data_IF_458128608792
#
_entry.id   IF_458128608792
#
_cell.length_a   1.000
_cell.length_b   1.000
_cell.length_c   1.000
_cell.angle_alpha   90.00
_cell.angle_beta   90.00
_cell.angle_gamma   90.00
#
_symmetry.space_group_name_H-M   'P 1'
#
loop_
_entity.id
_entity.type
_entity.pdbx_description
1 polymer ?
#
# COMPACT_ATOMS: atom_id res chain seq x y z
N UNK A 1 24.76 -17.86 -8.65
CA UNK A 1 25.43 -16.39 -8.00
C UNK A 1 24.66 -15.89 -7.06
N UNK A 2 25.07 -15.39 -5.83
CA UNK A 2 24.24 -15.03 -4.66
C UNK A 2 24.38 -13.40 -4.94
N UNK A 3 22.79 -13.50 -5.21
CA UNK A 3 22.34 -11.88 -4.72
C UNK A 3 23.16 -11.14 -4.59
N UNK A 4 24.08 -9.95 -4.48
CA UNK A 4 24.12 -9.04 -3.43
C UNK A 4 23.32 -7.85 -3.21
N UNK A 5 22.88 -7.30 -1.85
CA UNK A 5 22.01 -6.28 -2.02
C UNK A 5 22.30 -4.75 -2.62
N UNK A 6 23.77 -4.70 -3.51
CA UNK A 6 23.43 -4.08 -4.24
C UNK A 6 22.68 -4.15 -5.65
N UNK A 7 22.66 -5.21 -6.08
CA UNK A 7 22.10 -5.54 -7.28
C UNK A 7 20.79 -4.97 -6.96
N UNK A 8 19.93 -5.62 -6.25
CA UNK A 8 18.59 -4.95 -5.43
C UNK A 8 18.60 -3.83 -5.59
N UNK A 9 19.43 -3.04 -5.11
CA UNK A 9 19.62 -1.21 -4.54
C UNK A 9 18.99 -0.85 -5.92
N UNK A 10 20.32 -1.61 -6.88
CA UNK A 10 20.49 -0.71 -8.58
C UNK A 10 19.26 -0.60 -9.03
N UNK A 11 18.75 -2.00 -9.02
CA UNK A 11 17.41 -2.75 -9.87
C UNK A 11 15.83 -1.39 -9.21
N UNK A 12 16.42 -1.27 -8.13
CA UNK A 12 15.20 -0.65 -7.03
C UNK A 12 15.25 1.13 -7.56
N UNK A 13 16.44 0.94 -7.41
CA UNK A 13 16.64 2.89 -8.32
C UNK A 13 15.91 3.18 -9.47
N UNK A 14 15.89 2.33 -10.45
CA UNK A 14 15.18 2.74 -11.50
C UNK A 14 13.95 1.91 -11.87
N UNK A 15 12.91 3.47 -11.61
CA UNK A 15 11.80 2.83 -11.54
C UNK A 15 10.56 2.51 -12.74
N UNK A 16 11.34 2.41 -13.75
CA UNK A 16 10.88 1.67 -15.15
C UNK A 16 10.88 0.38 -15.07
N UNK A 17 12.22 -0.30 -14.05
CA UNK A 17 11.96 -1.98 -13.77
C UNK A 17 10.39 -2.57 -13.22
N UNK A 18 9.86 -1.76 -12.78
CA UNK A 18 8.56 -2.27 -12.13
C UNK A 18 7.32 -1.63 -13.15
N UNK A 19 7.33 -1.47 -13.83
CA UNK A 19 6.23 -1.51 -14.79
C UNK A 19 4.87 -2.46 -15.21
N UNK A 20 5.40 -3.31 -14.43
CA UNK A 20 3.98 -4.44 -14.17
C UNK A 20 3.98 -5.45 -13.14
N UNK A 21 2.89 -6.33 -12.48
CA UNK A 21 2.83 -6.41 -11.68
C UNK A 21 3.96 -7.79 -11.55
N UNK A 22 3.99 -8.77 -12.37
CA UNK A 22 5.04 -9.47 -12.58
C UNK A 22 6.31 -8.98 -12.32
N UNK A 23 6.80 -7.60 -12.15
CA UNK A 23 8.18 -7.17 -11.88
C UNK A 23 8.16 -6.75 -10.71
N UNK A 24 6.92 -6.53 -10.27
CA UNK A 24 6.80 -6.63 -8.53
C UNK A 24 6.87 -7.93 -7.95
N UNK A 25 6.19 -8.75 -8.66
CA UNK A 25 6.29 -9.85 -8.06
C UNK A 25 7.77 -10.84 -8.05
N UNK A 26 8.28 -11.01 -9.08
CA UNK A 26 9.56 -11.16 -9.49
C UNK A 26 10.48 -10.51 -8.68
N UNK A 27 10.39 -9.48 -8.15
CA UNK A 27 11.55 -8.80 -7.30
C UNK A 27 11.13 -9.19 -6.20
N UNK A 28 10.10 -9.54 -5.88
CA UNK A 28 9.64 -10.15 -4.53
C UNK A 28 10.55 -11.40 -4.51
N UNK A 29 10.36 -12.48 -5.30
CA UNK A 29 10.90 -13.82 -5.82
C UNK A 29 12.21 -13.08 -5.16
N UNK A 30 13.28 -12.37 -6.22
CA UNK A 30 14.68 -12.07 -6.16
C UNK A 30 15.00 -11.49 -4.66
N UNK A 31 14.44 -11.40 -3.57
CA UNK A 31 14.39 -10.66 -2.41
C UNK A 31 14.42 -12.06 -1.20
N UNK A 32 13.33 -12.53 -1.60
CA UNK A 32 12.68 -13.84 -0.73
C UNK A 32 14.46 -14.95 -0.92
N UNK A 33 15.15 -15.24 -2.12
CA UNK A 33 16.18 -15.92 -3.03
C UNK A 33 17.31 -15.43 -1.99
N UNK A 34 17.48 -13.80 -2.22
CA UNK A 34 18.68 -13.15 -1.01
C UNK A 34 18.37 -13.52 0.00
N UNK A 35 17.60 -13.06 0.58
CA UNK A 35 17.14 -13.22 2.12
C UNK A 35 17.52 -15.06 2.95
N UNK A 36 16.84 -15.56 1.94
CA UNK A 36 17.52 -17.52 2.00
C UNK A 36 18.52 -17.72 1.74
N UNK A 37 19.23 -17.15 1.24
CA UNK A 37 20.58 -17.66 0.05
C UNK A 37 21.68 -17.22 1.27
N UNK A 38 21.35 -16.93 3.09
CA UNK A 38 22.20 -16.69 4.16
C UNK A 38 22.91 -15.50 4.41
N UNK A 39 22.46 -14.23 3.18
CA UNK A 39 23.05 -12.91 2.72
C UNK A 39 22.53 -11.78 4.32
N UNK A 40 21.15 -12.27 5.17
CA UNK A 40 21.26 -11.54 6.40
C UNK A 40 22.36 -12.15 7.51
N UNK A 41 22.83 -11.07 8.30
CA UNK A 41 23.58 -11.58 9.62
C UNK A 41 22.62 -12.11 10.72
N UNK A 42 21.35 -11.57 10.76
CA UNK A 42 20.47 -11.91 11.64
C UNK A 42 18.93 -11.43 11.24
N UNK A 43 18.03 -12.44 11.93
CA UNK A 43 16.41 -12.22 11.34
C UNK A 43 16.84 -11.36 13.27
N UNK A 44 15.48 -10.26 13.84
CA UNK A 44 15.60 -9.97 14.76
C UNK A 44 14.10 -9.61 15.00
N UNK A 45 13.77 -10.48 16.02
CA UNK A 45 12.26 -10.55 16.72
C UNK A 45 12.25 -9.61 17.61
N UNK A 46 10.91 -8.72 17.41
CA UNK A 46 10.80 -7.46 17.81
C UNK A 46 10.75 -7.85 19.38
N UNK A 47 10.70 -6.95 20.61
CA UNK A 47 10.72 -6.89 21.86
C UNK A 47 9.80 -7.14 22.54
N UNK A 48 8.42 -6.57 22.24
CA UNK A 48 7.35 -6.66 22.11
C UNK A 48 5.97 -6.79 21.35
N UNK A 49 6.17 -7.07 20.15
CA UNK A 49 5.23 -7.49 19.25
C UNK A 49 6.08 -8.55 18.25
N UNK A 50 6.26 -9.58 18.84
CA UNK A 50 6.70 -10.68 18.21
C UNK A 50 6.33 -11.15 16.66
N UNK A 51 5.60 -10.87 15.97
CA UNK A 51 5.02 -10.85 15.00
C UNK A 51 5.97 -10.13 14.34
N UNK A 52 6.09 -8.97 14.43
CA UNK A 52 7.53 -7.84 13.73
C UNK A 52 8.91 -8.59 13.76
N UNK A 53 9.62 -8.24 12.62
CA UNK A 53 10.81 -8.86 12.25
C UNK A 53 11.51 -7.79 11.97
N UNK A 54 13.25 -7.62 12.32
CA UNK A 54 13.99 -6.47 11.75
C UNK A 54 14.90 -7.64 11.05
N UNK A 55 15.70 -7.62 9.58
CA UNK A 55 16.55 -8.20 8.99
C UNK A 55 17.47 -7.51 9.50
N UNK A 56 19.04 -7.95 9.78
CA UNK A 56 20.24 -7.34 9.77
C UNK A 56 20.83 -7.70 8.39
N UNK A 57 21.47 -6.90 7.32
CA UNK A 57 21.97 -7.29 6.68
C UNK A 57 23.70 -7.68 7.17
N UNK A 58 24.56 -8.10 5.98
CA UNK A 58 25.74 -8.25 6.48
C UNK A 58 26.55 -7.26 6.21
N UNK A 59 27.62 -6.83 6.65
CA UNK A 59 28.35 -5.92 6.43
C UNK A 59 28.64 -4.99 5.17
N UNK A 60 28.62 -5.62 4.31
CA UNK A 60 28.93 -4.96 3.14
C UNK A 60 27.40 -3.54 3.29
N UNK A 61 26.66 -3.68 3.42
CA UNK A 61 25.41 -2.14 3.88
C UNK A 61 25.87 -1.63 4.74
N UNK A 62 25.50 -0.45 4.55
CA UNK A 62 25.83 0.66 5.31
C UNK A 62 24.98 1.18 6.49
N UNK A 63 24.04 0.60 6.22
CA UNK A 63 22.79 0.71 7.16
C UNK A 63 21.95 -1.17 7.42
N UNK A 64 22.58 -1.36 8.39
CA UNK A 64 22.10 -3.09 8.98
C UNK A 64 21.00 -3.46 9.08
N UNK A 65 20.02 -2.58 9.86
CA UNK A 65 18.56 -3.02 9.95
C UNK A 65 17.56 -2.31 9.30
N UNK A 66 16.45 -3.64 8.84
CA UNK A 66 15.23 -2.74 7.92
C UNK A 66 14.43 -2.41 8.60
N UNK A 67 13.87 -1.69 8.19
CA UNK A 67 12.17 -1.52 8.88
C UNK A 67 11.53 -2.71 9.46
N UNK A 68 10.49 -2.76 10.20
CA UNK A 68 10.06 -3.60 10.94
C UNK A 68 8.96 -4.47 9.80
N UNK A 69 8.79 -5.55 9.37
CA UNK A 69 8.05 -6.13 8.83
C UNK A 69 7.44 -7.28 9.59
N UNK A 70 5.79 -7.79 9.44
CA UNK A 70 5.23 -8.52 10.22
C UNK A 70 5.13 -10.04 9.39
N UNK A 71 6.00 -10.49 10.24
CA UNK A 71 6.78 -12.27 9.53
C UNK A 71 5.16 -12.83 9.46
N UNK A 72 4.14 -12.59 9.64
CA UNK A 72 2.99 -13.68 9.50
C UNK A 72 1.91 -13.10 8.16
N UNK A 73 2.29 -12.01 7.77
CA UNK A 73 2.09 -11.59 6.56
C UNK A 73 2.87 -11.83 5.53
N UNK A 74 4.06 -11.93 5.73
CA UNK A 74 5.51 -11.81 4.32
C UNK A 74 5.31 -12.87 4.03
N UNK A 75 5.73 -12.89 2.98
CA UNK A 75 5.55 -14.74 2.10
C UNK A 75 6.97 -15.05 2.29
N UNK A 76 7.36 -16.26 3.18
CA UNK A 76 8.24 -16.89 3.00
C UNK A 76 8.46 -17.76 1.59
N UNK A 77 10.19 -18.15 1.82
CA UNK A 77 10.12 -18.91 0.21
C UNK A 77 9.42 -20.57 0.58
N UNK A 78 8.99 -20.79 1.38
CA UNK A 78 7.91 -21.82 1.49
C UNK A 78 6.40 -22.30 0.99
N UNK A 79 6.30 -20.67 1.29
CA UNK A 79 4.69 -20.80 0.50
C UNK A 79 4.77 -19.83 -1.22
N UNK A 80 6.11 -18.82 -1.36
CA UNK A 80 5.89 -18.03 -2.10
C UNK A 80 5.58 -18.84 -3.58
N UNK A 81 5.42 -19.95 -4.00
CA UNK A 81 4.92 -20.23 -5.54
C UNK A 81 3.33 -20.78 -5.16
N UNK A 82 2.62 -21.42 -4.11
CA UNK A 82 1.28 -21.34 -4.10
C UNK A 82 0.60 -20.32 -3.80
N UNK A 83 1.46 -19.35 -3.06
CA UNK A 83 0.58 -17.70 -2.82
C UNK A 83 1.07 -16.95 -4.39
N UNK A 84 1.60 -17.10 -5.01
CA UNK A 84 2.30 -16.18 -6.66
C UNK A 84 0.90 -16.67 -7.63
N UNK A 85 0.98 -18.01 -7.61
CA UNK A 85 -0.05 -18.98 -8.46
C UNK A 85 -1.56 -18.60 -8.31
N UNK A 86 -2.03 -18.90 -7.15
CA UNK A 86 -3.44 -17.88 -6.18
C UNK A 86 -3.46 -15.96 -6.47
N UNK A 87 -2.82 -15.32 -6.28
CA UNK A 87 -2.26 -14.24 -6.59
C UNK A 87 -2.72 -14.15 -7.83
N UNK A 88 -2.32 -14.50 -8.82
CA UNK A 88 -2.32 -14.41 -10.53
C UNK A 88 -3.76 -14.83 -10.88
N UNK A 89 -4.11 -15.67 -10.67
CA UNK A 89 -5.68 -16.17 -10.38
C UNK A 89 -6.39 -15.84 -10.09
N UNK A 90 -6.33 -14.48 -8.80
CA UNK A 90 -7.05 -13.48 -8.37
C UNK A 90 -7.55 -12.78 -8.89
N UNK A 91 -6.34 -11.95 -9.63
CA UNK A 91 -6.04 -10.81 -10.62
C UNK A 91 -6.73 -10.78 -12.09
N UNK A 92 -7.20 -12.46 -12.35
CA UNK A 92 -7.70 -13.04 -13.38
C UNK A 92 -9.47 -12.93 -13.22
N UNK A 93 -9.37 -13.08 -11.87
CA UNK A 93 -11.39 -13.13 -11.31
C UNK A 93 -10.96 -13.19 -10.15
N UNK A 94 -11.11 -11.80 -9.87
CA UNK A 94 -11.05 -11.11 -8.32
C UNK A 94 -12.52 -11.78 -7.47
N UNK A 95 -13.78 -12.17 -8.37
CA UNK A 95 -15.04 -12.59 -7.53
C UNK A 95 -14.70 -14.17 -6.89
N UNK A 96 -13.76 -14.93 -7.22
CA UNK A 96 -13.41 -16.33 -6.32
C UNK A 96 -12.92 -16.27 -5.09
N UNK A 97 -12.89 -15.12 -4.46
CA UNK A 97 -12.11 -14.29 -3.11
C UNK A 97 -13.16 -14.01 -2.43
N UNK A 98 -14.40 -13.93 -3.18
CA UNK A 98 -15.71 -13.26 -2.40
C UNK A 98 -16.14 -13.94 -0.96
N UNK A 99 -16.24 -15.12 -1.32
CA UNK A 99 -16.67 -16.05 0.04
C UNK A 99 -15.12 -16.89 0.31
N UNK A 100 -14.30 -16.58 0.30
CA UNK A 100 -12.71 -16.93 0.54
C UNK A 100 -11.65 -16.72 1.35
N UNK A 101 -11.48 -16.69 2.52
CA UNK A 101 -10.56 -15.90 3.47
C UNK A 101 -9.37 -16.24 3.06
N UNK A 102 -8.64 -17.59 2.72
CA UNK A 102 -7.51 -17.20 2.44
C UNK A 102 -6.97 -17.15 1.45
N UNK A 103 -8.10 -16.69 0.35
CA UNK A 103 -8.00 -16.07 -1.09
C UNK A 103 -7.54 -14.93 -0.84
N UNK A 104 -8.50 -14.36 0.15
CA UNK A 104 -8.44 -12.86 0.61
C UNK A 104 -7.17 -12.07 1.37
N UNK A 105 -6.72 -13.44 2.41
CA UNK A 105 -5.55 -12.95 2.87
C UNK A 105 -4.24 -13.11 1.90
N UNK A 106 -4.01 -13.89 0.87
CA UNK A 106 -3.51 -14.02 -0.45
C UNK A 106 -3.09 -12.45 -1.30
N UNK A 107 -4.52 -11.94 -1.16
CA UNK A 107 -4.01 -10.50 -1.46
C UNK A 107 -3.29 -9.66 -0.60
N UNK A 108 -3.79 -9.77 0.31
CA UNK A 108 -2.88 -8.75 1.53
C UNK A 108 -1.80 -8.94 1.85
N UNK A 109 -1.28 -10.13 2.03
CA UNK A 109 -0.04 -10.80 1.71
C UNK A 109 0.79 -10.90 0.44
N UNK A 110 0.53 -10.77 -0.64
CA UNK A 110 1.75 -10.67 -1.67
C UNK A 110 2.03 -9.27 -1.68
N UNK A 111 0.60 -8.23 -1.68
CA UNK A 111 0.61 -6.83 -1.29
C UNK A 111 1.78 -6.26 -1.06
N UNK A 112 1.57 -6.37 0.26
CA UNK A 112 2.24 -6.43 1.72
C UNK A 112 3.77 -6.97 1.44
N UNK A 113 4.25 -7.73 0.93
CA UNK A 113 5.45 -8.56 0.67
C UNK A 113 6.12 -7.86 -0.58
N UNK A 114 5.69 -7.59 -1.84
CA UNK A 114 5.77 -7.15 -2.88
C UNK A 114 6.34 -5.86 -2.45
N UNK A 115 5.93 -4.64 -1.63
CA UNK A 115 6.31 -3.73 -1.21
C UNK A 115 7.21 -3.48 0.08
N UNK A 116 6.72 -4.58 1.20
CA UNK A 116 7.91 -4.58 2.23
C UNK A 116 9.25 -4.92 1.66
N UNK A 117 9.50 -5.76 0.37
CA UNK A 117 10.94 -6.08 -0.12
C UNK A 117 11.42 -4.88 -0.50
N UNK A 118 10.62 -4.04 -1.06
CA UNK A 118 11.42 -2.98 -2.14
C UNK A 118 11.39 -2.03 -0.58
N UNK A 119 10.86 -2.00 0.25
CA UNK A 119 10.97 -0.78 1.54
C UNK A 119 12.33 -1.34 2.47
N UNK A 120 12.37 -2.79 2.44
CA UNK A 120 13.24 -3.15 3.16
C UNK A 120 14.93 -3.29 2.28
N UNK A 121 14.74 -3.57 1.10
CA UNK A 121 16.01 -3.00 0.54
C UNK A 121 16.38 -2.00 0.16
N UNK A 122 15.67 -0.71 0.21
CA UNK A 122 15.91 0.54 0.20
C UNK A 122 16.73 0.97 1.78
N UNK A 123 15.91 0.34 2.96
CA UNK A 123 16.59 0.46 4.27
C UNK A 123 18.40 -0.21 4.24
N UNK A 124 18.81 -0.42 3.27
CA UNK A 124 20.26 -0.17 2.90
C UNK A 124 20.86 0.46 1.88
N UNK A 125 20.26 1.78 1.85
CA UNK A 125 20.61 3.05 1.33
C UNK A 125 21.40 3.97 2.79
N UNK A 126 22.38 4.78 2.43
CA UNK A 126 23.33 5.28 3.46
C UNK A 126 21.98 6.65 3.96
N UNK A 127 21.93 6.92 5.38
CA UNK A 127 21.27 8.08 5.68
C UNK A 127 21.12 9.34 5.10
N UNK A 128 22.08 9.29 4.43
CA UNK A 128 21.68 10.75 3.39
C UNK A 128 20.98 11.32 1.89
N UNK A 129 20.47 9.37 1.69
CA UNK A 129 19.67 9.30 0.92
C UNK A 129 18.16 9.03 1.49
N UNK A 130 17.95 9.30 2.45
CA UNK A 130 16.49 8.74 3.09
C UNK A 130 15.37 9.18 2.65
N UNK A 131 15.40 10.42 2.58
CA UNK A 131 14.28 10.96 2.27
C UNK A 131 14.26 10.60 0.16
N UNK A 132 15.19 10.27 -0.13
CA UNK A 132 15.02 9.90 -1.91
C UNK A 132 14.80 8.55 -1.40
N UNK A 133 14.96 7.52 -0.39
CA UNK A 133 14.19 6.15 -0.59
C UNK A 133 12.84 6.55 0.12
N UNK A 134 12.44 7.21 0.69
CA UNK A 134 10.99 7.09 0.74
C UNK A 134 10.18 7.45 0.79
N UNK A 135 10.65 8.50 -0.52
CA UNK A 135 9.99 8.98 -1.64
C UNK A 135 9.48 7.99 -2.64
N UNK A 136 10.78 7.65 -3.21
CA UNK A 136 10.86 6.01 -4.19
C UNK A 136 10.29 5.00 -3.96
N UNK A 137 10.20 4.90 -2.27
CA UNK A 137 9.16 3.55 -1.63
C UNK A 137 7.89 4.55 -1.76
N UNK A 138 7.17 4.71 -1.66
CA UNK A 138 5.96 5.89 -1.81
C UNK A 138 5.82 5.99 -3.16
N UNK A 139 6.49 6.79 -4.20
CA UNK A 139 6.35 6.41 -5.72
C UNK A 139 6.11 4.83 -6.16
N UNK A 140 6.74 3.80 -5.88
CA UNK A 140 6.11 2.62 -6.16
C UNK A 140 5.38 2.00 -5.49
N UNK A 141 4.96 2.13 -4.76
CA UNK A 141 3.60 1.83 -4.07
C UNK A 141 2.81 2.04 -4.60
N UNK A 142 1.99 3.62 -4.92
CA UNK A 142 1.08 4.58 -5.85
C UNK A 142 1.25 3.32 -7.06
N UNK A 143 2.39 3.37 -7.89
CA UNK A 143 2.37 2.37 -9.13
C UNK A 143 1.38 1.29 -9.02
N UNK A 144 2.49 0.21 -8.21
CA UNK A 144 1.70 -1.12 -7.80
C UNK A 144 0.46 -0.83 -7.61
N UNK A 145 -0.28 0.07 -6.71
CA UNK A 145 -1.75 -0.15 -6.92
C UNK A 145 -2.48 -0.24 -7.83
N UNK A 146 -2.01 1.06 -8.20
CA UNK A 146 -2.96 1.30 -10.08
C UNK A 146 -2.42 0.17 -10.83
N UNK A 147 -1.49 -0.62 -10.80
CA UNK A 147 -1.46 -1.65 -11.73
C UNK A 147 -2.28 -3.07 -11.20
N UNK A 148 -2.85 -3.19 -10.30
CA UNK A 148 -3.50 -4.31 -9.55
C UNK A 148 -5.06 -3.81 -9.64
N UNK A 149 -5.30 -2.36 -9.38
CA UNK A 149 -6.70 -1.62 -9.74
C UNK A 149 -6.41 -1.98 -11.67
N UNK A 150 -6.24 -1.87 -12.36
CA UNK A 150 -5.82 -1.70 -14.12
C UNK A 150 -6.44 -3.26 -14.21
N UNK A 151 -5.53 -4.36 -13.61
CA UNK A 151 -5.55 -5.53 -14.06
C UNK A 151 -6.64 -6.55 -13.36
N UNK A 152 -7.61 -6.33 -12.75
CA UNK A 152 -8.64 -6.67 -12.25
C UNK A 152 -9.79 -5.89 -12.95
N UNK A 153 -9.94 -4.63 -14.07
CA UNK A 153 -10.72 -4.52 -14.97
C UNK A 153 -11.21 -2.82 -14.68
N UNK A 154 -10.49 -2.28 -13.58
CA UNK A 154 -11.39 -0.99 -13.35
C UNK A 154 -10.38 0.29 -13.49
N UNK A 155 -11.05 0.99 -14.86
CA UNK A 155 -10.07 2.07 -14.68
C UNK A 155 -9.58 3.13 -13.95
N UNK A 156 -8.35 3.39 -14.15
CA UNK A 156 -7.54 4.10 -13.39
C UNK A 156 -6.54 5.13 -13.81
N UNK A 157 -6.49 6.29 -13.10
CA UNK A 157 -5.47 7.07 -13.84
C UNK A 157 -4.77 7.96 -12.75
N UNK A 158 -3.91 8.05 -12.75
CA UNK A 158 -2.81 9.20 -12.02
C UNK A 158 -2.92 10.81 -12.61
N UNK A 159 -3.53 11.69 -11.78
CA UNK A 159 -3.70 12.94 -12.60
C UNK A 159 -3.40 14.04 -11.62
N UNK A 160 -2.82 15.26 -11.47
CA UNK A 160 -3.24 16.64 -11.47
C UNK A 160 -4.44 16.80 -11.74
N UNK A 161 -5.03 17.36 -10.81
CA UNK A 161 -6.63 18.34 -11.90
C UNK A 161 -5.99 19.24 -11.26
N UNK A 162 -6.54 20.77 -11.77
CA UNK A 162 -6.47 22.11 -11.55
C UNK A 162 -8.07 22.56 -11.27
N UNK A 163 -8.25 23.35 -10.04
CA UNK A 163 -9.44 23.30 -9.77
C UNK A 163 -9.67 24.66 -9.47
N UNK A 164 -10.42 25.97 -10.20
CA UNK A 164 -10.06 26.95 -10.50
C UNK A 164 -11.23 27.22 -9.04
N UNK A 165 -11.09 28.30 -7.96
CA UNK A 165 -11.24 28.55 -6.86
C UNK A 165 -11.62 30.06 -7.00
N UNK A 166 -13.20 30.55 -6.54
CA UNK A 166 -13.05 31.80 -6.79
C UNK A 166 -14.14 32.20 -5.74
N UNK A 167 -12.97 33.31 -4.90
CA UNK A 167 -12.92 34.14 -3.73
C UNK A 167 -14.39 34.93 -3.85
N UNK A 168 -14.50 35.75 -5.30
CA UNK A 168 -15.64 36.32 -4.67
C UNK A 168 -15.68 36.46 -6.62
N UNK A 169 -16.56 37.98 -6.62
CA UNK A 169 -16.98 37.96 -8.60
C UNK A 169 -15.87 38.62 -9.13
N UNK A 170 -14.53 39.03 -8.17
CA UNK A 170 -13.36 39.98 -9.01
C UNK A 170 -12.19 39.04 -8.84
N UNK A 171 -12.31 37.95 -8.10
CA UNK A 171 -11.16 37.10 -7.55
C UNK A 171 -11.24 35.38 -8.01
N UNK A 172 -10.20 35.59 -8.37
CA UNK A 172 -10.21 33.90 -8.43
C UNK A 172 -9.25 33.21 -8.56
N UNK A 173 -7.84 31.85 -8.40
CA UNK A 173 -7.00 31.50 -8.33
C UNK A 173 -7.31 29.76 -8.62
N UNK A 174 -5.91 29.34 -9.30
CA UNK A 174 -6.31 27.94 -9.38
C UNK A 174 -5.73 27.05 -8.02
N UNK A 175 -6.01 26.17 -7.67
CA UNK A 175 -5.34 25.06 -7.07
C UNK A 175 -5.36 24.23 -7.56
N UNK A 176 -3.65 23.10 -7.33
CA UNK A 176 -3.62 21.59 -7.96
C UNK A 176 -3.81 20.83 -6.88
N UNK A 177 -4.63 20.03 -7.67
CA UNK A 177 -4.65 18.99 -6.44
C UNK A 177 -3.51 17.30 -7.79
N UNK A 178 -2.78 16.69 -6.95
CA UNK A 178 -2.55 15.50 -7.26
C UNK A 178 -2.89 14.47 -6.89
N UNK A 179 -3.80 13.97 -7.32
CA UNK A 179 -4.15 12.47 -6.55
C UNK A 179 -3.86 10.89 -7.40
N UNK A 180 -3.33 10.20 -5.85
CA UNK A 180 -2.37 8.81 -6.54
C UNK A 180 -3.13 7.96 -7.47
N UNK A 181 -4.36 8.04 -7.32
CA UNK A 181 -6.06 7.24 -7.36
C UNK A 181 -6.74 7.97 -7.63
N UNK A 182 -6.83 7.51 -9.16
CA UNK A 182 -8.56 8.06 -9.82
C UNK A 182 -9.58 7.10 -10.58
N UNK A 183 -10.55 6.75 -9.98
CA UNK A 183 -11.46 5.36 -10.46
C UNK A 183 -12.69 6.18 -11.39
N UNK A 184 -13.16 5.41 -12.34
CA UNK A 184 -13.51 5.76 -13.60
C UNK A 184 -14.49 4.60 -14.07
N UNK A 185 -15.98 5.23 -14.48
CA UNK A 185 -17.04 4.85 -14.90
C UNK A 185 -16.84 5.06 -16.41
N UNK A 186 -16.27 4.84 -17.29
CA UNK A 186 -16.22 5.37 -18.62
C UNK A 186 -15.64 6.81 -18.90
N UNK A 187 -15.79 7.58 -19.08
CA UNK A 187 -15.02 9.45 -18.58
C UNK A 187 -16.09 9.87 -17.13
N UNK A 188 -16.35 9.16 -16.62
CA UNK A 188 -17.28 9.57 -15.34
C UNK A 188 -16.32 9.57 -13.96
N UNK A 189 -15.94 10.71 -13.16
CA UNK A 189 -14.66 10.07 -11.83
C UNK A 189 -16.44 9.93 -10.96
N UNK A 190 -15.47 8.49 -10.23
CA UNK A 190 -16.25 7.96 -9.66
C UNK A 190 -16.02 8.05 -8.31
N UNK A 191 -14.73 7.50 -7.60
CA UNK A 191 -13.72 7.69 -6.70
C UNK A 191 -12.96 8.34 -7.02
N UNK A 192 -12.00 8.46 -5.62
CA UNK A 192 -10.82 9.26 -5.28
C UNK A 192 -9.66 8.74 -4.07
N UNK A 193 -8.79 8.09 -4.50
CA UNK A 193 -7.58 7.41 -3.92
C UNK A 193 -6.76 7.65 -3.37
N UNK A 194 -6.32 7.89 -2.16
CA UNK A 194 -5.10 7.99 -1.59
C UNK A 194 -4.09 6.45 -1.04
N UNK A 195 -2.91 6.93 -1.62
CA UNK A 195 -1.75 5.73 -0.98
C UNK A 195 -0.90 6.00 -0.89
N UNK A 196 -0.57 5.73 0.17
CA UNK A 196 0.76 5.85 1.15
C UNK A 196 1.14 4.95 2.23
N UNK A 197 2.57 4.59 1.82
CA UNK A 197 3.53 3.26 2.81
C UNK A 197 3.32 3.67 4.60
N UNK A 198 2.54 4.83 5.00
CA UNK A 198 1.94 4.66 6.43
C UNK A 198 1.18 5.98 6.25
N UNK A 199 0.20 5.94 7.78
CA UNK A 199 -0.50 7.23 7.69
C UNK A 199 0.21 8.79 8.54
N UNK A 200 1.08 7.58 8.83
CA UNK A 200 2.30 9.41 9.88
C UNK A 200 2.52 10.21 9.19
N UNK A 201 2.28 11.53 9.75
CA UNK A 201 2.27 12.71 9.33
C UNK A 201 1.46 13.05 8.06
N UNK A 202 0.66 12.49 7.58
CA UNK A 202 -0.47 12.52 6.57
C UNK A 202 -1.80 11.75 6.36
N UNK A 203 -2.12 11.49 7.77
CA UNK A 203 -3.33 10.80 7.86
C UNK A 203 -4.34 11.74 7.95
N UNK A 204 -4.13 12.84 7.95
CA UNK A 204 -5.07 14.35 8.25
C UNK A 204 -5.37 14.65 6.94
N UNK A 205 -4.65 14.68 6.06
CA UNK A 205 -4.11 15.43 4.30
C UNK A 205 -5.39 15.02 4.17
N UNK A 206 -5.78 13.31 3.80
CA UNK A 206 -6.60 12.42 3.16
C UNK A 206 -8.42 13.25 3.31
N UNK A 207 -8.08 13.44 5.09
CA UNK A 207 -9.97 13.75 5.29
C UNK A 207 -9.55 15.37 5.11
N UNK A 208 -9.15 16.41 4.91
CA UNK A 208 -8.98 17.81 4.35
C UNK A 208 -8.94 17.75 2.70
N UNK A 209 -8.02 16.68 2.25
CA UNK A 209 -8.31 16.74 0.63
C UNK A 209 -9.91 16.58 0.62
N UNK A 210 -10.30 15.65 0.96
CA UNK A 210 -11.78 14.91 0.28
C UNK A 210 -12.77 16.11 0.76
N UNK A 211 -12.58 16.93 2.12
CA UNK A 211 -13.44 17.91 2.63
C UNK A 211 -13.34 18.98 1.54
N UNK A 212 -12.05 19.35 1.02
CA UNK A 212 -12.12 20.93 0.09
C UNK A 212 -12.06 20.12 -0.96
N UNK A 213 -11.79 19.33 -1.94
CA UNK A 213 -11.87 18.97 -2.64
C UNK A 213 -13.66 18.85 -3.14
N UNK A 214 -14.50 18.50 -2.13
CA UNK A 214 -16.02 18.22 -2.75
C UNK A 214 -16.21 19.67 -2.58
N UNK A 215 -15.62 20.72 -1.35
CA UNK A 215 -16.55 21.90 -1.59
C UNK A 215 -15.95 23.44 -2.58
N UNK A 216 -14.74 22.41 -3.40
CA UNK A 216 -14.28 23.14 -4.15
C UNK A 216 -15.05 23.24 -5.91
N UNK A 217 -15.63 21.62 -5.74
CA UNK A 217 -16.19 20.96 -6.91
C UNK A 217 -17.78 21.23 -7.04
N UNK A 218 -18.19 21.45 -6.23
CA UNK A 218 -19.59 21.14 -5.50
C UNK A 218 -20.31 20.06 -5.74
N UNK A 219 -19.34 19.03 -5.80
CA UNK A 219 -19.13 17.34 -5.98
C UNK A 219 -19.34 16.78 -4.93
N UNK A 220 -20.01 15.57 -4.58
CA UNK A 220 -19.90 14.59 -3.35
C UNK A 220 -18.86 13.29 -3.86
N UNK A 221 -17.87 13.52 -4.29
CA UNK A 221 -16.91 12.49 -4.81
C UNK A 221 -16.56 11.48 -3.31
N UNK A 222 -16.75 10.26 -3.91
CA UNK A 222 -15.97 9.53 -2.44
C UNK A 222 -14.33 9.20 -2.60
N UNK A 223 -14.08 9.83 -1.62
CA UNK A 223 -12.27 9.50 -0.96
C UNK A 223 -12.01 8.44 -0.33
N UNK A 224 -10.89 7.43 -0.69
CA UNK A 224 -10.27 6.41 -0.05
C UNK A 224 -9.25 6.65 0.03
N UNK A 225 -8.47 6.19 1.13
CA UNK A 225 -7.23 5.61 1.58
C UNK A 225 -6.66 4.56 1.63
N UNK A 226 -5.34 3.92 1.10
CA UNK A 226 -4.93 2.60 1.18
C UNK A 226 -3.35 3.29 2.10
N UNK A 227 -3.36 2.09 3.08
CA UNK A 227 -2.00 2.55 3.70
C UNK A 227 -1.35 1.05 3.87
N UNK A 228 0.30 0.87 3.85
CA UNK A 228 1.04 -0.50 4.13
C UNK A 228 0.78 -0.87 5.57
N UNK A 229 0.83 0.18 6.34
CA UNK A 229 1.54 -0.18 7.90
C UNK A 229 1.56 0.93 8.21
N UNK A 230 1.41 1.16 9.48
CA UNK A 230 1.87 1.99 10.65
C UNK A 230 2.31 1.61 11.81
N UNK A 231 3.62 1.08 11.74
CA UNK A 231 4.59 0.74 12.23
C UNK A 231 6.26 1.21 12.67
N UNK A 232 6.52 1.31 13.47
CA UNK A 232 8.36 2.12 12.98
C UNK A 232 9.14 1.59 14.56
N UNK A 233 10.07 1.05 13.65
CA UNK A 233 11.09 1.02 14.48
C UNK A 233 11.33 1.63 15.41
N UNK A 234 11.71 0.95 16.74
CA UNK A 234 12.25 1.63 17.98
C UNK A 234 13.02 0.91 18.86
N UNK A 235 13.73 1.79 20.14
CA UNK A 235 14.66 1.26 20.85
C UNK A 235 16.22 1.18 20.01
N UNK A 236 17.34 0.63 20.98
CA UNK A 236 18.44 0.05 20.26
C UNK A 236 18.83 -1.17 20.24
N UNK A 237 19.82 -1.58 19.91
CA UNK A 237 20.26 -3.00 19.47
C UNK A 237 20.97 -2.94 21.29
N UNK A 238 20.49 -4.23 21.72
CA UNK A 238 19.67 -5.82 20.66
C UNK A 238 18.44 -5.80 21.02
N UNK A 239 17.78 -4.51 21.70
CA UNK A 239 16.39 -4.51 22.35
C UNK A 239 15.53 -3.67 21.07
N UNK A 240 15.35 -3.93 19.81
CA UNK A 240 14.08 -3.47 18.85
C UNK A 240 13.09 -3.80 19.20
N UNK A 241 12.30 -2.92 18.89
CA UNK A 241 10.87 -3.43 18.94
C UNK A 241 10.15 -2.32 18.27
N UNK A 242 8.48 -1.98 17.97
CA UNK A 242 7.79 -1.49 17.13
C UNK A 242 6.64 -0.59 18.17
N UNK A 243 6.99 1.46 17.38
CA UNK A 243 6.23 1.60 17.74
C UNK A 243 5.19 2.12 17.31
N UNK A 244 3.60 2.46 17.26
CA UNK A 244 2.51 2.46 16.41
C UNK A 244 2.99 3.84 15.84
N UNK A 245 2.92 4.27 14.85
CA UNK A 245 2.14 5.71 14.30
C UNK A 245 1.03 6.16 13.67
N UNK A 246 -0.26 5.32 14.19
CA UNK A 246 -1.65 5.15 13.94
C UNK A 246 -1.95 6.01 15.09
N UNK A 247 -2.49 7.51 14.72
CA UNK A 247 -2.62 8.05 15.69
C UNK A 247 -4.59 8.28 15.67
N UNK A 248 -4.64 7.14 16.80
CA UNK A 248 -6.08 6.60 17.01
C UNK A 248 -7.56 8.04 17.30
N UNK A 249 -7.33 8.85 18.25
CA UNK A 249 -7.93 9.86 18.49
C UNK A 249 -7.93 10.75 17.12
N UNK A 250 -6.80 11.27 16.62
CA UNK A 250 -7.10 12.31 15.57
C UNK A 250 -8.11 11.34 14.53
N UNK A 251 -7.85 10.16 13.98
CA UNK A 251 -8.44 9.60 13.56
C UNK A 251 -9.57 9.48 13.33
N UNK A 252 -10.32 9.12 14.39
CA UNK A 252 -11.35 8.84 14.65
C UNK A 252 -11.79 10.90 14.91
N UNK A 253 -11.42 11.48 15.44
CA UNK A 253 -11.84 13.34 15.38
C UNK A 253 -12.44 13.46 13.79
N UNK A 254 -11.31 13.23 13.45
CA UNK A 254 -11.20 13.73 11.64
C UNK A 254 -12.86 12.89 11.12
N UNK A 255 -12.61 11.58 11.17
CA UNK A 255 -13.81 10.71 10.86
C UNK A 255 -15.20 11.73 11.54
N UNK A 256 -15.64 11.40 12.78
CA UNK A 256 -16.55 11.79 13.17
C UNK A 256 -17.10 13.82 13.33
N UNK A 257 -16.04 14.47 13.20
CA UNK A 257 -16.22 15.84 13.54
C UNK A 257 -15.86 16.38 11.62
N UNK A 258 -14.67 16.42 11.01
CA UNK A 258 -14.58 16.40 10.11
C UNK A 258 -15.39 16.14 8.52
N UNK A 259 -14.95 14.59 8.23
CA UNK A 259 -15.54 14.34 7.10
C UNK A 259 -15.42 12.85 7.10
N UNK A 260 -16.46 11.61 7.01
CA UNK A 260 -15.20 10.68 6.67
C UNK A 260 -14.73 10.14 5.85
N UNK A 261 -14.15 9.39 5.60
CA UNK A 261 -13.59 8.59 4.24
C UNK A 261 -14.58 7.75 3.90
N UNK A 262 -15.05 7.05 2.71
CA UNK A 262 -15.07 6.29 2.15
C UNK A 262 -14.73 4.68 2.26
N UNK A 263 -13.76 4.32 2.61
CA UNK A 263 -12.95 3.42 2.85
C UNK A 263 -11.56 3.76 3.82
N UNK A 264 -10.72 2.95 4.67
CA UNK A 264 -9.68 3.30 4.55
C UNK A 264 -9.21 1.61 4.94
N UNK A 265 -8.33 1.27 3.92
CA UNK A 265 -7.59 0.37 3.99
C UNK A 265 -6.15 -0.19 4.42
N UNK A 266 -6.12 -1.19 4.81
CA UNK A 266 -4.39 -1.35 5.61
C UNK A 266 -4.35 -2.21 4.68
N UNK A 267 -3.04 -2.85 4.77
CA UNK A 267 -2.15 -4.40 4.70
C UNK A 267 -1.67 -5.01 5.75
N UNK A 268 -1.08 -4.19 6.52
CA UNK A 268 -1.30 -4.70 8.17
C UNK A 268 -2.18 -3.55 9.28
N UNK A 269 -2.85 -4.25 9.45
CA UNK A 269 -4.00 -3.99 10.94
C UNK A 269 -3.34 -4.14 11.79
N UNK A 270 -2.96 -2.88 12.95
CA UNK A 270 -2.63 -3.03 14.19
C UNK A 270 -3.96 -3.50 15.56
N UNK A 271 -3.30 -3.94 16.26
CA UNK A 271 -4.53 -3.99 17.61
C UNK A 271 -5.07 -2.33 17.83
N UNK A 272 -4.39 -1.43 17.73
CA UNK A 272 -4.92 0.18 18.11
C UNK A 272 -6.06 0.29 17.12
N UNK A 273 -5.63 -0.24 15.64
CA UNK A 273 -7.13 -0.19 14.77
C UNK A 273 -8.42 -0.62 15.18
N UNK A 274 -8.38 -1.38 16.58
CA UNK A 274 -9.03 -2.48 16.62
C UNK A 274 -9.94 -2.49 17.65
N UNK A 275 -9.71 -1.43 18.25
CA UNK A 275 -10.03 -0.83 20.02
C UNK A 275 -11.37 -0.50 20.14
N UNK A 276 -11.98 -0.01 18.96
CA UNK A 276 -13.50 0.29 19.54
C UNK A 276 -14.57 0.28 17.95
N UNK A 277 -15.83 0.62 17.83
CA UNK A 277 -16.56 -0.22 17.11
C UNK A 277 -16.22 1.16 16.13
N UNK A 278 -15.65 2.27 15.98
CA UNK A 278 -15.75 3.71 14.90
C UNK A 278 -14.41 2.89 14.25
N UNK A 279 -13.70 2.78 14.66
CA UNK A 279 -12.14 1.90 13.63
C UNK A 279 -12.65 0.94 13.36
N UNK A 280 -12.97 -0.43 13.90
CA UNK A 280 -13.81 -1.45 13.44
C UNK A 280 -14.46 -1.08 12.43
N UNK A 281 -15.84 -0.20 12.13
CA UNK A 281 -16.26 -0.12 11.40
C UNK A 281 -15.60 0.89 10.22
N UNK A 282 -14.86 1.33 10.29
CA UNK A 282 -14.17 2.62 9.32
C UNK A 282 -12.74 1.96 8.60
N UNK A 283 -12.29 0.86 9.65
CA UNK A 283 -10.33 0.32 8.75
C UNK A 283 -10.75 -0.85 8.55
N UNK A 284 -10.31 -0.93 6.78
CA UNK A 284 -10.50 -2.64 6.94
C UNK A 284 -9.08 -3.38 6.44
N UNK A 285 -8.97 -4.63 6.04
CA UNK A 285 -8.16 -4.95 5.55
C UNK A 285 -8.06 -5.09 3.68
N UNK A 286 -7.19 -4.37 2.64
CA UNK A 286 -6.68 -4.33 1.47
C UNK A 286 -7.73 -5.17 0.21
N UNK A 287 -7.97 -5.91 0.85
CA UNK A 287 -8.92 -7.01 -0.13
C UNK A 287 -10.01 -6.44 0.01
N UNK A 288 -10.93 -6.10 0.72
CA UNK A 288 -11.83 -5.92 1.00
C UNK A 288 -11.93 -4.90 0.05
N UNK A 289 -11.15 -3.73 -0.07
CA UNK A 289 -11.23 -2.64 -1.60
C UNK A 289 -11.64 -3.78 -2.70
N UNK A 290 -10.58 -4.53 -2.75
CA UNK A 290 -10.20 -5.27 -4.05
C UNK A 290 -11.36 -5.96 -4.32
N UNK A 291 -11.87 -6.96 -3.59
CA UNK A 291 -13.06 -7.67 -4.08
C UNK A 291 -14.61 -7.39 -3.54
N UNK A 292 -14.84 -6.06 -2.90
CA UNK A 292 -15.68 -5.90 -2.30
C UNK A 292 -16.35 -4.34 -3.18
N UNK A 293 -15.30 -2.95 -2.03
CA UNK A 293 -15.79 -1.93 -2.14
C UNK A 293 -15.73 -0.91 -3.23
N UNK A 294 -14.61 -1.63 -4.39
CA UNK A 294 -14.10 -0.87 -5.63
C UNK A 294 -15.04 -1.19 -6.31
N UNK A 295 -16.03 -2.11 -6.81
CA UNK A 295 -17.25 -2.45 -7.89
C UNK A 295 -18.15 -1.36 -7.13
N UNK A 296 -18.63 -1.10 -5.49
CA UNK A 296 -19.72 -0.15 -5.08
C UNK A 296 -19.31 1.20 -5.75
N UNK A 297 -17.64 1.98 -5.88
CA UNK A 297 -17.72 2.99 -5.95
C UNK A 297 -17.30 2.91 -7.91
N UNK A 298 -16.94 2.04 -8.17
CA UNK A 298 -17.50 2.00 -10.14
C UNK A 298 -18.70 1.90 -10.82
N UNK A 299 -20.02 1.22 -9.45
CA UNK A 299 -21.10 0.85 -9.66
C UNK A 299 -21.22 -0.27 -10.99
N UNK A 300 -20.12 -1.08 -10.96
CA UNK A 300 -19.90 -2.57 -11.74
C UNK A 300 -20.37 -3.87 -10.54
N UNK A 301 -20.14 -5.09 -11.41
CA UNK A 301 -20.01 -6.10 -10.72
C UNK A 301 -18.39 -6.55 -11.03
N UNK A 302 -17.92 -7.36 -10.04
CA UNK A 302 -16.42 -8.28 -10.70
C UNK A 302 -16.96 -8.65 -11.77
N UNK A 303 -15.55 -8.66 -12.92
CA UNK A 303 -15.55 -9.25 -14.11
C UNK A 303 -14.93 -10.71 -13.69
N UNK A 304 -16.14 -11.48 -14.29
CA UNK A 304 -15.61 -12.90 -13.93
C UNK A 304 -14.98 -13.42 -15.78
N UNK A 305 -14.05 -13.97 -15.79
CA UNK A 305 -13.52 -14.63 -16.81
C UNK A 305 -14.48 -15.16 -17.49
N UNK A 306 -15.02 -14.41 -18.68
CA UNK A 306 -15.39 -15.28 -19.73
C UNK A 306 -14.64 -16.02 -20.27
N UNK A 307 -15.01 -17.10 -20.23
CA UNK A 307 -13.99 -18.22 -20.78
C UNK A 307 -14.14 -17.85 -22.47
N UNK A 308 -13.23 -17.46 -22.98
CA UNK A 308 -13.08 -17.43 -24.58
C UNK A 308 -13.40 -18.48 -25.22
N UNK A 309 -14.41 -19.69 -25.29
CA UNK A 309 -14.89 -20.56 -25.94
C UNK A 309 -16.33 -20.44 -26.36
N UNK A 310 -16.60 -19.19 -27.15
CA UNK A 310 -18.22 -19.69 -27.82
C UNK A 310 -17.85 -18.50 -29.05
N UNK A 311 -16.95 -18.37 -30.23
CA UNK A 311 -17.57 -18.54 -31.71
C UNK A 311 -16.30 -19.41 -32.74
#
# INVERSE_FOLDING_TARGET
MTTKIKTLLDYTRDKTNFNSIERYVDYLARYIDYVAGGNVQADIVSAKEPKYHFLQYKADATHNVTRPFNSELFVGKDIFDCQRDDFFRLLKDISIAKEDDELRRTINRMVYSCQQAIGMTLDALPSAENNKAKKLNGDLFEVFIRLLIAEIGVTVKEMTEKVTVRANDQYSFDMNYQHDVMLYKGEELRAIGSVKTSSKDRGDKVFVDKFLYNKLTDLDIPHFAIYLNDVQRAGKAPKFHVNSTFLTAHFMGYTVKLNPLDGVYYCDITHLMQQNDILLKEIHTLDKLFVDDIWKFVGKEPVHSRTRYDD
#
